data_IF_334557736100
#
_entry.id   IF_334557736100
#
_cell.length_a   1.000
_cell.length_b   1.000
_cell.length_c   1.000
_cell.angle_alpha   90.00
_cell.angle_beta   90.00
_cell.angle_gamma   90.00
#
_symmetry.space_group_name_H-M   'P 1'
#
loop_
_entity.id
_entity.type
_entity.pdbx_description
1 polymer ?
#
# COMPACT_ATOMS: atom_id res chain seq x y z
N UNK A 1 31.16 -1.01 23.18
CA UNK A 1 30.77 -3.12 22.28
C UNK A 1 30.71 -2.09 21.52
N UNK A 2 31.37 -2.95 20.00
CA UNK A 2 31.12 -2.26 19.07
C UNK A 2 29.56 -3.36 18.67
N UNK A 3 28.62 -2.59 18.17
CA UNK A 3 27.49 -3.49 17.19
C UNK A 3 28.47 -3.78 16.34
N UNK A 4 28.15 -5.55 16.08
CA UNK A 4 28.51 -5.79 14.86
C UNK A 4 27.69 -5.51 13.70
N UNK A 5 27.86 -4.90 12.73
CA UNK A 5 27.11 -5.34 11.18
C UNK A 5 26.09 -5.99 11.27
N UNK A 6 25.03 -6.05 11.72
CA UNK A 6 23.72 -6.53 11.01
C UNK A 6 23.50 -7.08 9.38
N UNK A 7 23.85 -8.16 9.22
CA UNK A 7 23.56 -8.58 7.79
C UNK A 7 22.57 -7.70 7.24
N UNK A 8 22.04 -7.40 6.29
CA UNK A 8 20.89 -6.94 5.73
C UNK A 8 19.72 -8.80 5.79
N UNK A 9 19.09 -8.17 5.73
CA UNK A 9 18.08 -9.68 5.83
C UNK A 9 18.04 -9.90 4.35
N UNK A 10 18.45 -11.21 4.03
CA UNK A 10 18.18 -11.52 2.40
C UNK A 10 16.46 -11.35 1.56
N UNK A 11 16.22 -11.27 0.96
CA UNK A 11 15.14 -10.92 0.61
C UNK A 11 14.28 -12.39 0.67
N UNK A 12 12.97 -12.27 1.14
CA UNK A 12 11.56 -13.27 1.68
C UNK A 12 11.10 -13.94 0.34
N UNK A 13 11.19 -15.56 0.10
CA UNK A 13 10.35 -15.63 -0.99
C UNK A 13 9.29 -16.39 -0.57
N UNK A 14 7.91 -16.16 -1.06
CA UNK A 14 6.72 -16.63 -0.63
C UNK A 14 6.39 -17.63 -1.95
N UNK A 15 6.37 -18.47 -1.71
CA UNK A 15 5.40 -19.33 -2.92
C UNK A 15 4.29 -20.27 -2.85
N UNK A 16 2.83 -20.14 -3.38
CA UNK A 16 1.84 -20.96 -3.54
C UNK A 16 1.46 -21.24 -4.94
N UNK A 17 1.66 -22.57 -5.40
CA UNK A 17 0.89 -22.75 -6.44
C UNK A 17 1.82 -22.06 -7.63
N UNK A 18 1.41 -21.30 -8.52
CA UNK A 18 1.87 -21.10 -9.92
C UNK A 18 2.38 -19.24 -9.00
N UNK A 19 1.99 -18.76 -7.78
CA UNK A 19 1.91 -17.65 -7.60
C UNK A 19 3.77 -17.39 -6.18
N UNK A 20 4.15 -16.45 -6.91
CA UNK A 20 5.41 -16.11 -6.12
C UNK A 20 5.76 -14.77 -5.87
N UNK A 21 5.92 -14.24 -4.41
CA UNK A 21 5.87 -12.66 -3.96
C UNK A 21 7.02 -12.76 -3.54
N UNK A 22 7.78 -11.75 -3.47
CA UNK A 22 9.22 -11.41 -2.78
C UNK A 22 9.28 -10.10 -2.09
N UNK A 23 9.41 -10.40 -0.54
CA UNK A 23 9.41 -9.45 0.37
C UNK A 23 10.59 -9.10 0.80
N UNK A 24 11.19 -7.68 0.53
CA UNK A 24 12.53 -6.61 1.31
C UNK A 24 12.38 -6.34 2.48
N UNK A 25 13.00 -6.88 3.38
CA UNK A 25 12.44 -6.30 4.20
C UNK A 25 13.86 -5.58 4.61
N UNK A 26 15.19 -5.54 4.18
CA UNK A 26 15.91 -4.48 3.84
C UNK A 26 15.56 -2.87 3.81
N UNK A 27 14.98 -3.09 2.19
CA UNK A 27 14.56 -2.22 1.15
C UNK A 27 12.86 -1.59 1.63
N UNK A 28 13.08 -1.29 2.84
CA UNK A 28 11.26 -0.93 3.37
C UNK A 28 10.36 -2.13 4.08
N UNK A 29 10.35 -2.61 4.12
CA UNK A 29 9.55 -3.97 3.99
C UNK A 29 8.72 -3.88 3.18
N UNK A 30 8.92 -3.71 1.80
CA UNK A 30 8.04 -3.99 0.79
C UNK A 30 7.90 -4.99 0.39
N UNK A 31 6.63 -5.28 -0.57
CA UNK A 31 6.67 -6.50 -1.60
C UNK A 31 7.56 -6.24 -2.86
N UNK A 32 8.71 -6.81 -3.09
CA UNK A 32 9.63 -6.18 -3.93
C UNK A 32 8.93 -6.73 -5.91
N UNK A 33 8.27 -8.05 -5.66
CA UNK A 33 7.92 -8.84 -6.32
C UNK A 33 6.77 -8.79 -6.44
N UNK A 34 5.71 -9.26 -7.33
CA UNK A 34 4.59 -10.47 -7.66
C UNK A 34 4.54 -10.97 -8.41
N UNK A 35 4.78 -11.91 -9.12
CA UNK A 35 4.70 -13.13 -10.06
C UNK A 35 3.28 -14.17 -10.15
N UNK A 36 2.91 -14.56 -11.14
CA UNK A 36 1.67 -15.16 -10.99
C UNK A 36 1.76 -16.23 -12.67
N UNK A 37 2.14 -17.35 -12.62
CA UNK A 37 2.57 -18.24 -13.57
C UNK A 37 3.57 -17.17 -14.45
N UNK A 38 4.82 -16.80 -13.77
CA UNK A 38 6.00 -16.51 -14.11
C UNK A 38 5.58 -14.72 -15.18
N UNK A 39 4.14 -14.36 -15.09
CA UNK A 39 3.65 -13.25 -15.12
C UNK A 39 4.16 -12.19 -13.80
N UNK A 40 5.55 -11.15 -13.84
CA UNK A 40 5.56 -10.02 -13.21
C UNK A 40 4.47 -9.06 -12.96
N UNK A 41 3.90 -8.78 -12.13
CA UNK A 41 2.53 -7.61 -12.02
C UNK A 41 3.50 -6.44 -11.43
N UNK A 42 4.33 -6.35 -10.72
CA UNK A 42 4.96 -5.21 -10.02
C UNK A 42 5.95 -4.27 -11.02
N UNK A 43 6.60 -3.10 -10.88
CA UNK A 43 7.56 -2.28 -11.23
C UNK A 43 8.64 -2.96 -10.20
N UNK A 44 9.70 -3.40 -11.11
CA UNK A 44 10.93 -3.82 -10.80
C UNK A 44 12.19 -2.37 -10.28
N UNK A 45 13.16 -2.87 -9.51
CA UNK A 45 14.20 -1.54 -9.33
C UNK A 45 13.46 -1.01 -7.83
N UNK A 46 14.06 0.34 -7.06
CA UNK A 46 14.78 0.79 -5.83
C UNK A 46 13.39 1.77 -6.20
N UNK A 47 12.16 1.55 -4.84
CA UNK A 47 11.46 2.82 -4.92
C UNK A 47 10.05 2.32 -5.68
N UNK A 48 10.00 1.21 -6.11
CA UNK A 48 9.41 0.27 -7.58
C UNK A 48 8.68 -0.90 -6.07
N UNK A 49 7.36 -1.32 -6.50
CA UNK A 49 7.37 -2.82 -6.04
C UNK A 49 5.95 -2.19 -5.13
N UNK A 50 5.67 -2.45 -4.13
CA UNK A 50 4.48 -1.97 -3.22
C UNK A 50 4.84 -1.95 -1.62
N UNK A 51 5.14 -0.58 -1.57
CA UNK A 51 6.01 -0.08 0.15
C UNK A 51 4.79 0.23 0.75
N UNK A 52 4.72 -0.02 2.07
CA UNK A 52 3.87 0.77 3.18
C UNK A 52 4.07 1.74 3.47
N UNK A 53 2.83 2.70 3.73
CA UNK A 53 2.63 4.21 3.79
C UNK A 53 2.40 4.04 5.51
N UNK A 54 3.18 4.35 6.35
CA UNK A 54 2.47 4.43 7.98
C UNK A 54 3.95 5.74 8.47
N UNK A 55 3.34 6.38 9.51
CA UNK A 55 2.09 6.37 10.22
C UNK A 55 1.17 7.12 9.24
N UNK A 56 1.31 8.06 8.32
CA UNK A 56 0.93 8.60 7.19
C UNK A 56 0.71 8.15 6.10
N UNK A 57 -0.24 8.15 5.04
CA UNK A 57 -0.58 7.73 3.47
C UNK A 57 -0.22 9.22 2.56
N UNK A 58 0.24 8.70 1.37
CA UNK A 58 0.34 10.26 0.37
C UNK A 58 0.87 11.08 1.27
N UNK A 59 0.60 12.40 1.28
CA UNK A 59 0.99 14.14 1.48
C UNK A 59 0.52 14.10 2.75
N UNK A 60 1.40 14.71 3.65
CA UNK A 60 1.34 15.64 4.74
C UNK A 60 1.61 17.14 4.43
N UNK A 61 0.35 17.74 4.77
CA UNK A 61 0.59 19.68 4.38
C UNK A 61 1.68 19.95 5.00
N UNK A 62 2.28 20.44 4.32
CA UNK A 62 3.81 21.37 4.66
C UNK A 62 4.80 20.60 5.21
N UNK A 63 4.81 19.00 5.49
CA UNK A 63 5.36 18.40 6.24
C UNK A 63 5.31 18.55 7.72
N UNK A 64 4.09 18.75 8.27
CA UNK A 64 3.46 19.19 9.74
C UNK A 64 2.36 18.75 10.26
N UNK A 65 2.54 18.02 11.24
CA UNK A 65 1.48 17.37 11.95
C UNK A 65 1.63 18.17 13.19
N UNK A 66 -0.42 18.07 13.25
CA UNK A 66 -0.67 18.93 14.28
C UNK A 66 -0.92 17.79 15.18
N UNK A 67 -0.93 17.71 16.35
CA UNK A 67 -1.40 16.77 17.78
C UNK A 67 -1.26 17.13 19.31
N UNK A 68 -2.06 17.00 19.65
CA UNK A 68 -2.15 17.62 20.82
C UNK A 68 -2.00 18.69 21.34
N UNK A 69 -2.36 19.74 20.31
CA UNK A 69 -1.33 21.12 20.47
C UNK A 69 -0.43 21.54 19.82
N UNK A 70 0.99 19.94 19.77
CA UNK A 70 2.02 20.57 19.06
C UNK A 70 1.73 20.45 18.20
N UNK A 71 3.25 20.85 17.28
CA UNK A 71 3.40 20.93 15.69
C UNK A 71 4.84 19.84 15.57
N UNK A 72 4.59 19.05 14.85
CA UNK A 72 5.62 17.91 14.60
C UNK A 72 6.08 18.24 12.77
N UNK A 73 7.41 18.60 12.78
CA UNK A 73 7.90 18.73 11.31
C UNK A 73 9.09 17.75 10.97
N UNK A 74 8.42 17.32 9.84
CA UNK A 74 8.90 16.17 8.83
C UNK A 74 10.02 16.78 8.00
N UNK A 75 10.72 16.26 7.17
CA UNK A 75 11.48 15.99 5.65
C UNK A 75 10.14 16.30 4.98
N UNK A 76 10.60 17.06 3.86
CA UNK A 76 9.12 17.61 2.57
C UNK A 76 10.52 16.51 1.40
N UNK A 77 10.02 15.19 1.83
CA UNK A 77 10.24 14.46 0.51
C UNK A 77 9.79 14.70 -1.01
N UNK A 78 8.32 15.05 -1.18
CA UNK A 78 7.97 15.69 -2.05
C UNK A 78 7.22 16.86 -1.77
N UNK A 79 8.16 17.77 -2.17
CA UNK A 79 7.90 19.77 -1.76
C UNK A 79 6.74 20.35 -2.73
N UNK A 80 5.70 21.05 -1.92
CA UNK A 80 6.18 21.32 -0.13
C UNK A 80 5.69 20.31 0.94
N UNK A 81 5.40 19.11 0.68
CA UNK A 81 4.83 18.36 1.79
C UNK A 81 5.66 17.12 1.78
N UNK A 82 5.65 16.28 3.12
CA UNK A 82 5.97 15.23 3.63
C UNK A 82 5.59 13.85 2.99
N UNK A 83 5.47 12.88 2.60
CA UNK A 83 5.00 11.67 2.10
C UNK A 83 5.50 10.37 2.49
N UNK A 84 4.29 9.98 2.46
CA UNK A 84 4.53 8.03 2.70
C UNK A 84 4.89 7.94 3.83
N UNK A 85 4.99 8.38 4.76
CA UNK A 85 5.55 7.95 6.19
C UNK A 85 6.71 7.93 6.29
N UNK A 86 7.01 7.16 7.68
CA UNK A 86 8.36 7.12 7.74
C UNK A 86 9.09 5.31 7.79
N UNK A 87 8.10 4.59 7.74
CA UNK A 87 8.59 3.27 7.70
C UNK A 87 8.99 2.67 6.36
N UNK A 88 9.06 3.80 5.06
CA UNK A 88 9.11 3.26 3.81
C UNK A 88 10.86 3.05 3.69
N UNK A 89 11.30 3.88 3.98
CA UNK A 89 12.80 3.94 4.10
C UNK A 89 13.83 3.19 4.87
N UNK A 90 13.08 2.23 5.87
CA UNK A 90 13.87 2.27 6.69
C UNK A 90 13.50 0.54 6.96
N UNK A 91 14.12 -0.47 7.17
CA UNK A 91 14.44 -1.78 7.62
C UNK A 91 14.08 -2.27 7.84
N UNK A 92 13.08 -3.25 8.50
CA UNK A 92 11.81 -4.06 8.85
C UNK A 92 12.56 -5.41 9.62
N UNK A 93 12.11 -5.80 10.60
CA UNK A 93 12.40 -6.74 11.37
C UNK A 93 11.40 -8.30 10.83
N UNK A 94 12.08 -9.45 10.79
CA UNK A 94 11.21 -9.93 10.30
C UNK A 94 11.12 -11.19 11.79
N UNK A 95 9.78 -11.28 12.11
CA UNK A 95 9.04 -11.64 13.07
C UNK A 95 8.67 -13.39 12.34
N UNK A 96 8.71 -13.53 11.65
CA UNK A 96 7.93 -14.89 11.03
C UNK A 96 8.40 -15.08 9.62
N UNK A 97 8.44 -16.12 9.20
CA UNK A 97 9.03 -16.42 7.80
C UNK A 97 8.21 -17.59 7.55
N UNK A 98 7.32 -18.09 6.37
CA UNK A 98 7.09 -19.65 6.17
C UNK A 98 6.92 -19.54 4.31
N UNK A 99 6.42 -21.06 3.82
CA UNK A 99 6.79 -20.69 2.75
C UNK A 99 5.87 -19.83 1.68
N UNK A 100 4.77 -19.64 2.36
CA UNK A 100 3.97 -18.62 1.57
C UNK A 100 3.29 -17.54 2.37
N UNK A 101 3.67 -17.53 3.89
CA UNK A 101 3.41 -16.14 4.32
C UNK A 101 4.89 -15.48 5.12
N UNK A 102 4.47 -14.32 5.39
CA UNK A 102 5.59 -13.50 6.28
C UNK A 102 5.07 -12.50 7.47
N UNK A 103 5.46 -12.47 8.60
CA UNK A 103 5.11 -11.06 9.99
C UNK A 103 6.18 -10.44 9.37
N UNK A 104 6.24 -8.98 9.40
CA UNK A 104 7.73 -7.84 9.42
C UNK A 104 6.87 -6.90 10.50
N UNK A 105 7.82 -6.24 11.26
CA UNK A 105 7.83 -4.99 12.13
C UNK A 105 8.93 -3.98 12.34
N UNK A 106 8.21 -2.71 12.47
CA UNK A 106 9.36 -1.77 12.39
C UNK A 106 8.84 -0.47 13.72
N UNK A 107 9.79 -0.70 14.81
CA UNK A 107 9.55 0.40 15.56
C UNK A 107 9.43 1.75 15.13
N UNK A 108 8.04 2.69 15.75
CA UNK A 108 7.45 3.59 15.73
C UNK A 108 8.55 4.69 16.33
N UNK A 109 9.61 5.73 16.47
CA UNK A 109 10.12 6.99 16.80
C UNK A 109 10.62 7.99 15.74
N UNK A 110 11.90 8.10 16.74
CA UNK A 110 12.12 9.69 15.57
C UNK A 110 12.82 9.11 13.56
N UNK A 111 12.16 9.60 13.18
CA UNK A 111 11.60 11.46 13.53
C UNK A 111 10.08 11.37 13.99
N UNK A 112 9.62 10.48 13.84
CA UNK A 112 8.02 10.20 14.55
C UNK A 112 8.14 10.23 15.99
N UNK A 113 7.41 11.84 16.44
CA UNK A 113 7.82 11.70 17.93
C UNK A 113 6.80 11.00 19.34
N UNK A 114 6.20 9.85 18.58
CA UNK A 114 5.59 9.09 19.03
C UNK A 114 5.92 7.63 19.39
N UNK A 115 6.15 6.90 20.61
CA UNK A 115 6.64 5.73 20.42
C UNK A 115 5.47 4.34 20.01
N UNK A 116 5.76 3.32 19.24
CA UNK A 116 4.66 2.26 18.64
C UNK A 116 5.68 1.46 17.90
N UNK A 117 4.66 0.83 17.33
CA UNK A 117 4.83 -0.30 16.25
C UNK A 117 4.35 0.07 15.00
N UNK A 118 4.48 -0.81 14.13
CA UNK A 118 3.54 -1.14 12.90
C UNK A 118 3.90 -2.40 12.47
N UNK A 119 3.19 -3.22 12.15
CA UNK A 119 3.18 -4.50 11.77
C UNK A 119 2.86 -4.84 10.32
N UNK A 120 3.21 -6.07 9.29
CA UNK A 120 2.89 -6.04 8.36
C UNK A 120 2.85 -7.75 8.19
N UNK A 121 1.61 -8.21 7.65
CA UNK A 121 1.27 -9.26 6.79
C UNK A 121 1.22 -9.88 6.21
N UNK A 122 1.98 -10.50 5.03
CA UNK A 122 2.07 -11.24 3.89
C UNK A 122 1.10 -12.74 4.01
N UNK A 123 -0.01 -12.88 3.57
CA UNK A 123 -0.02 -14.50 3.10
C UNK A 123 -1.07 -14.65 1.45
N UNK A 124 0.14 -15.50 1.22
CA UNK A 124 0.06 -15.86 -0.34
C UNK A 124 -0.48 -17.20 -0.41
N UNK A 125 -1.28 -17.19 -1.27
CA UNK A 125 -2.44 -18.44 -1.94
C UNK A 125 -2.07 -18.58 -3.24
N UNK A 126 -2.31 -19.58 -4.20
CA UNK A 126 -2.45 -19.74 -5.24
C UNK A 126 -3.34 -18.99 -6.49
N UNK A 127 -4.39 -18.26 -5.62
CA UNK A 127 -5.09 -16.92 -6.77
C UNK A 127 -5.41 -15.70 -5.60
N UNK A 128 -4.84 -15.72 -4.73
CA UNK A 128 -4.79 -14.26 -4.02
C UNK A 128 -3.25 -13.81 -2.99
N UNK A 129 -2.56 -13.07 -2.99
CA UNK A 129 -2.19 -12.21 -1.51
C UNK A 129 -2.97 -11.56 -0.81
N UNK A 130 -2.93 -11.76 0.40
CA UNK A 130 -3.45 -11.22 1.68
C UNK A 130 -2.93 -10.30 2.70
N UNK A 131 -2.55 -9.16 2.39
CA UNK A 131 -1.98 -8.30 2.90
C UNK A 131 -2.57 -7.25 4.24
N UNK A 132 -1.98 -7.62 5.81
CA UNK A 132 -2.67 -6.76 6.72
C UNK A 132 -1.59 -5.91 7.26
N UNK A 133 -2.00 -4.64 7.55
CA UNK A 133 -0.72 -3.84 8.45
C UNK A 133 -1.59 -3.24 9.63
N UNK A 134 -0.83 -3.14 11.02
CA UNK A 134 -1.24 -3.15 11.73
C UNK A 134 -0.21 -1.72 12.55
N UNK A 135 -0.86 -0.80 12.95
CA UNK A 135 0.00 0.19 13.74
C UNK A 135 -0.91 0.50 15.15
N UNK A 136 0.60 0.31 15.90
CA UNK A 136 -0.01 0.40 17.76
C UNK A 136 0.80 1.78 18.54
N UNK A 137 0.03 1.93 19.88
CA UNK A 137 0.58 2.82 20.32
C UNK A 137 1.01 2.33 21.68
N UNK A 138 2.46 2.31 21.95
CA UNK A 138 3.13 2.04 22.90
C UNK A 138 3.17 3.05 24.20
N UNK A 139 2.26 3.88 23.91
CA UNK A 139 1.74 5.12 25.35
C UNK A 139 0.90 5.72 25.02
N UNK A 140 1.49 6.99 24.49
CA UNK A 140 0.36 7.58 24.52
C UNK A 140 0.00 8.18 23.27
N UNK A 141 -1.73 8.67 23.12
CA UNK A 141 -2.73 8.05 21.76
C UNK A 141 -1.87 9.25 20.39
N UNK A 142 -1.68 8.88 19.07
CA UNK A 142 -1.62 9.94 18.07
C UNK A 142 -2.43 9.43 16.96
N UNK A 143 -2.31 10.28 15.78
CA UNK A 143 -3.28 10.10 14.50
C UNK A 143 -1.97 9.14 14.04
N UNK A 144 -3.06 8.13 13.31
CA UNK A 144 -2.18 7.68 12.15
C UNK A 144 -3.44 7.03 10.94
N UNK A 145 -2.39 6.96 9.92
CA UNK A 145 -2.78 5.78 8.98
C UNK A 145 -1.70 5.41 8.34
N UNK A 146 -2.85 4.22 7.44
CA UNK A 146 -2.07 2.60 7.16
C UNK A 146 -2.51 2.69 5.96
N UNK A 147 -1.79 2.13 4.95
CA UNK A 147 -1.77 1.44 3.34
C UNK A 147 -0.37 1.07 2.70
N UNK A 148 -0.83 0.93 1.62
CA UNK A 148 0.46 0.39 0.85
C UNK A 148 0.33 1.23 -0.57
N UNK A 149 1.61 1.21 -1.16
CA UNK A 149 1.90 1.85 -3.04
C UNK A 149 1.93 1.05 -4.00
N UNK A 150 1.28 0.17 -4.48
CA UNK A 150 1.40 -0.66 -5.17
C UNK A 150 2.18 -0.31 -6.28
N UNK A 151 2.98 -0.55 -7.29
CA UNK A 151 3.07 -0.24 -8.26
C UNK A 151 3.10 -1.24 -9.37
N UNK A 152 2.24 -1.15 -10.37
CA UNK A 152 1.63 -2.31 -11.15
C UNK A 152 2.07 -1.78 -12.20
N UNK A 153 2.98 -2.86 -13.31
CA UNK A 153 2.77 -2.80 -14.93
C UNK A 153 1.79 -2.32 -15.52
N UNK A 154 1.70 -1.13 -16.48
CA UNK A 154 0.68 -1.34 -17.33
C UNK A 154 1.15 -2.29 -18.47
N UNK A 155 1.97 -2.90 -19.04
CA UNK A 155 2.48 -3.80 -19.60
C UNK A 155 2.78 -4.78 -19.01
N UNK A 156 2.44 -6.28 -19.24
CA UNK A 156 2.63 -7.47 -18.49
C UNK A 156 4.33 -8.49 -19.81
N UNK A 157 4.17 -7.68 -20.90
CA UNK A 157 4.42 -8.48 -22.18
C UNK A 157 3.67 -9.34 -22.65
N UNK A 158 2.56 -9.67 -22.26
CA UNK A 158 1.50 -10.46 -22.69
C UNK A 158 0.04 -9.98 -22.13
N UNK A 159 -0.55 -10.49 -23.73
CA UNK A 159 -1.77 -9.89 -23.47
C UNK A 159 -2.13 -8.24 -23.64
N UNK A 160 -3.07 -7.70 -23.68
CA UNK A 160 -3.02 -6.20 -23.77
C UNK A 160 -2.55 -5.33 -22.57
N UNK A 161 -2.40 -3.83 -22.63
CA UNK A 161 -2.29 -3.10 -21.62
C UNK A 161 -3.53 -2.96 -20.52
N UNK A 162 -2.91 -2.71 -19.35
CA UNK A 162 -4.33 -2.51 -18.14
C UNK A 162 -4.86 -1.63 -18.29
N UNK A 163 -6.24 -1.81 -18.08
CA UNK A 163 -7.63 -1.23 -17.85
C UNK A 163 -8.32 -1.40 -16.43
N UNK A 164 -8.19 0.18 -15.77
CA UNK A 164 -8.47 0.17 -14.52
C UNK A 164 -10.24 0.36 -14.75
N UNK A 165 -10.66 -0.29 -13.65
CA UNK A 165 -12.23 -0.26 -13.70
C UNK A 165 -12.62 -0.03 -12.04
N UNK A 166 -13.32 1.05 -11.37
CA UNK A 166 -13.50 1.20 -9.85
C UNK A 166 -14.86 2.42 -10.41
N UNK A 167 -15.85 1.74 -9.24
CA UNK A 167 -17.05 2.45 -8.88
C UNK A 167 -17.05 3.04 -7.63
N UNK A 168 -15.89 4.57 -8.03
CA UNK A 168 -16.55 5.44 -6.55
C UNK A 168 -17.22 6.13 -6.17
N UNK A 169 -17.79 6.35 -4.84
CA UNK A 169 -18.92 6.66 -4.46
C UNK A 169 -18.61 8.38 -4.58
N UNK A 170 -17.53 8.92 -4.52
CA UNK A 170 -16.65 10.72 -4.82
C UNK A 170 -15.32 10.28 -4.84
N UNK A 171 -14.91 11.85 -6.01
CA UNK A 171 -13.63 11.52 -5.58
C UNK A 171 -13.17 13.05 -4.61
N UNK A 172 -12.22 12.78 -4.05
CA UNK A 172 -11.42 14.12 -3.36
C UNK A 172 -11.23 15.17 -4.47
N UNK A 173 -12.02 16.84 -4.06
CA UNK A 173 -11.70 17.56 -5.10
C UNK A 173 -9.91 17.91 -4.90
N UNK A 174 -8.93 17.63 -5.45
CA UNK A 174 -7.84 18.06 -5.86
C UNK A 174 -7.01 19.09 -5.97
N UNK A 175 -6.40 19.84 -5.15
CA UNK A 175 -5.95 21.24 -5.07
C UNK A 175 -4.84 21.16 -6.06
N UNK A 176 -4.70 22.37 -6.14
CA UNK A 176 -3.03 22.65 -6.65
C UNK A 176 -1.75 22.31 -5.99
N UNK A 177 -2.03 21.83 -5.32
CA UNK A 177 -1.07 21.83 -4.06
C UNK A 177 -1.08 20.05 -3.76
N UNK A 178 -2.22 19.52 -4.72
CA UNK A 178 -2.01 17.49 -4.69
C UNK A 178 -2.77 16.91 -3.76
N UNK A 179 -3.42 18.26 -2.84
CA UNK A 179 -3.99 17.39 -1.66
C UNK A 179 -5.49 18.07 -1.33
N UNK A 180 -6.30 16.70 -0.93
CA UNK A 180 -7.74 17.35 -0.85
C UNK A 180 -8.11 18.55 -0.23
N UNK A 181 -9.06 19.31 -1.23
CA UNK A 181 -9.53 20.73 -0.98
C UNK A 181 -10.52 20.49 0.29
N UNK A 182 -11.17 19.46 0.47
CA UNK A 182 -12.59 18.88 1.35
C UNK A 182 -13.97 18.91 0.96
N UNK A 183 -13.51 18.80 -0.23
CA UNK A 183 -14.93 19.07 -1.07
C UNK A 183 -14.70 17.83 -2.10
N UNK A 184 -15.98 17.13 -1.83
CA UNK A 184 -15.97 15.86 -3.07
C UNK A 184 -16.66 16.01 -4.03
N UNK A 185 -16.75 15.60 -5.29
CA UNK A 185 -16.93 15.55 -6.74
C UNK A 185 -17.58 14.31 -7.43
N UNK A 186 -18.28 14.24 -7.72
CA UNK A 186 -18.10 13.32 -9.21
C UNK A 186 -16.89 12.73 -9.75
N UNK A 187 -16.52 11.46 -9.58
CA UNK A 187 -15.66 10.98 -10.31
C UNK A 187 -15.26 11.79 -11.59
N UNK A 188 -14.46 11.88 -12.05
CA UNK A 188 -13.90 12.78 -13.66
C UNK A 188 -13.01 11.57 -13.84
N UNK A 189 -12.97 11.66 -15.42
CA UNK A 189 -12.03 10.53 -16.37
C UNK A 189 -10.65 11.03 -15.55
N UNK A 190 -9.72 10.23 -15.97
CA UNK A 190 -8.09 10.41 -16.17
C UNK A 190 -7.28 10.73 -16.69
N UNK A 191 -6.03 11.03 -16.56
CA UNK A 191 -5.51 10.48 -16.09
C UNK A 191 -5.50 10.97 -14.28
N UNK A 192 -4.90 10.02 -13.48
CA UNK A 192 -5.67 10.70 -11.90
C UNK A 192 -4.13 10.23 -11.13
N UNK A 193 -4.21 11.28 -10.26
CA UNK A 193 -3.21 11.35 -9.17
C UNK A 193 -4.39 11.70 -7.53
N UNK A 194 -5.37 10.71 -7.96
CA UNK A 194 -6.60 11.62 -6.93
C UNK A 194 -6.94 10.44 -6.01
N UNK A 195 -7.52 10.68 -5.00
CA UNK A 195 -8.27 10.27 -3.58
C UNK A 195 -9.59 9.58 -4.11
N UNK A 196 -10.53 8.60 -4.03
CA UNK A 196 -11.07 8.03 -4.29
C UNK A 196 -12.38 7.66 -2.85
N UNK A 197 -14.05 7.77 -2.45
CA UNK A 197 -14.24 7.35 -1.31
C UNK A 197 -14.99 6.34 -1.98
N UNK A 198 -14.72 5.07 -1.23
CA UNK A 198 -15.59 3.36 -1.07
C UNK A 198 -16.09 4.02 -0.21
N UNK A 199 -17.56 3.72 0.23
CA UNK A 199 -18.31 3.96 1.74
C UNK A 199 -18.08 1.98 1.52
N UNK A 200 -18.23 1.28 1.06
CA UNK A 200 -18.71 -0.09 1.74
C UNK A 200 -17.32 -1.03 1.81
N UNK A 201 -16.29 -0.06 1.24
CA UNK A 201 -14.63 -0.85 1.31
C UNK A 201 -14.62 -0.34 -0.58
N UNK A 202 -12.89 -0.77 -0.13
CA UNK A 202 -12.26 -0.61 -1.58
C UNK A 202 -12.64 -1.71 -2.73
N UNK A 203 -13.29 -1.49 -3.71
CA UNK A 203 -13.06 -2.50 -4.68
C UNK A 203 -12.69 -2.07 -6.16
N UNK A 204 -11.17 -2.33 -6.52
CA UNK A 204 -10.68 -1.80 -7.74
C UNK A 204 -10.40 -3.14 -8.79
N UNK A 205 -10.44 -3.24 -10.14
CA UNK A 205 -10.07 -4.22 -10.49
C UNK A 205 -9.11 -3.59 -11.95
N UNK A 206 -7.75 -4.03 -12.02
CA UNK A 206 -7.07 -4.26 -12.75
C UNK A 206 -7.32 -5.03 -13.87
N UNK A 207 -7.21 -4.87 -15.28
CA UNK A 207 -7.76 -5.71 -16.31
C UNK A 207 -6.55 -5.98 -16.86
N UNK A 208 -5.66 -6.77 -17.74
CA UNK A 208 -4.82 -7.27 -18.57
C UNK A 208 -5.50 -8.01 -19.75
N UNK A 209 -5.91 -7.42 -20.67
CA UNK A 209 -6.94 -8.23 -21.58
C UNK A 209 -5.97 -9.59 -22.36
N UNK A 210 -6.57 -10.50 -21.98
CA UNK A 210 -5.53 -11.79 -22.46
C UNK A 210 -4.81 -12.09 -21.62
N UNK A 211 -4.25 -11.60 -20.76
CA UNK A 211 -3.59 -12.09 -19.35
C UNK A 211 -3.78 -12.44 -18.36
N UNK A 212 -4.48 -11.74 -17.46
CA UNK A 212 -5.11 -11.61 -16.18
C UNK A 212 -6.03 -11.07 -16.04
N UNK A 213 -6.81 -10.53 -14.83
CA UNK A 213 -7.64 -9.88 -14.16
C UNK A 213 -7.26 -10.07 -12.70
N UNK A 214 -6.97 -8.79 -12.21
CA UNK A 214 -6.47 -8.84 -10.95
C UNK A 214 -8.14 -7.95 -10.07
N UNK A 215 -8.54 -8.41 -8.61
CA UNK A 215 -9.60 -7.07 -8.39
C UNK A 215 -8.55 -7.03 -6.83
N UNK A 216 -8.79 -5.75 -6.60
CA UNK A 216 -8.05 -5.35 -5.09
C UNK A 216 -9.36 -4.75 -4.20
N UNK A 217 -9.36 -5.89 -3.02
CA UNK A 217 -10.82 -5.56 -2.21
C UNK A 217 -9.49 -4.90 -0.96
N UNK A 218 -10.51 -3.94 -0.38
CA UNK A 218 -10.26 -3.74 1.05
C UNK A 218 -11.30 -3.35 2.23
N UNK A 219 -11.12 -3.27 3.34
CA UNK A 219 -12.16 -3.15 4.43
C UNK A 219 -12.21 -1.40 4.42
N UNK A 220 -10.75 -0.77 4.31
CA UNK A 220 -10.59 0.68 3.80
C UNK A 220 -11.40 1.33 3.21
N UNK A 221 -12.32 2.63 3.40
CA UNK A 221 -13.11 3.17 2.50
C UNK A 221 -12.18 4.44 1.49
N UNK A 222 -11.22 4.95 1.53
CA UNK A 222 -9.86 5.75 0.56
C UNK A 222 -9.24 4.07 0.01
N UNK A 223 -9.27 4.75 -1.44
CA UNK A 223 -8.50 4.65 -2.23
C UNK A 223 -7.57 6.14 -3.04
N UNK A 224 -6.00 6.17 -3.13
CA UNK A 224 -5.66 6.80 -4.25
C UNK A 224 -5.63 6.17 -5.73
N UNK A 225 -5.65 6.56 -6.54
CA UNK A 225 -5.40 5.94 -7.64
C UNK A 225 -4.19 6.70 -8.27
N UNK A 226 -3.26 6.29 -9.06
CA UNK A 226 -2.22 6.83 -9.40
C UNK A 226 -1.67 6.77 -11.06
N UNK A 227 -2.37 6.74 -12.02
CA UNK A 227 -1.92 6.28 -13.42
C UNK A 227 -1.53 7.53 -14.29
N UNK A 228 -1.01 8.55 -13.73
CA UNK A 228 -0.24 9.60 -14.99
C UNK A 228 1.10 8.64 -15.72
N UNK A 229 1.50 8.10 -14.88
CA UNK A 229 3.19 7.24 -15.36
C UNK A 229 2.40 6.33 -17.07
N UNK A 230 3.34 6.37 -17.74
CA UNK A 230 2.62 5.75 -18.94
C UNK A 230 2.92 4.32 -18.50
N UNK A 231 4.25 3.73 -17.77
CA UNK A 231 4.51 2.49 -17.57
C UNK A 231 4.19 1.41 -16.68
N UNK A 232 2.86 2.38 -15.58
CA UNK A 232 2.51 2.04 -14.35
C UNK A 232 1.40 2.68 -13.34
N UNK A 233 0.79 1.94 -12.83
CA UNK A 233 -0.16 2.56 -12.27
C UNK A 233 -0.72 2.05 -10.96
N UNK A 234 -1.04 3.01 -10.55
CA UNK A 234 -1.01 2.37 -8.59
C UNK A 234 -3.08 2.11 -8.25
N UNK A 235 -2.83 1.19 -6.96
CA UNK A 235 -4.01 1.33 -6.61
C UNK A 235 -3.65 0.91 -5.10
N UNK A 236 -4.15 1.95 -4.36
CA UNK A 236 -3.44 2.35 -3.29
C UNK A 236 -4.62 2.23 -1.72
N UNK A 237 -5.29 1.03 -1.54
CA UNK A 237 -6.11 1.11 -0.44
C UNK A 237 -5.12 1.58 0.93
N UNK A 238 -6.36 2.64 1.41
CA UNK A 238 -5.66 3.45 2.27
C UNK A 238 -6.72 3.79 3.76
N UNK A 239 -6.16 3.66 4.78
CA UNK A 239 -6.71 4.00 5.87
C UNK A 239 -7.86 5.27 6.07
N UNK A 240 -7.29 6.21 5.28
CA UNK A 240 -7.56 8.13 5.23
C UNK A 240 -7.63 8.38 3.98
N UNK A 241 -8.06 9.44 3.93
CA UNK A 241 -7.42 10.49 2.73
C UNK A 241 -5.93 11.15 2.68
N UNK A 242 -5.05 12.03 2.06
CA UNK A 242 -4.20 11.98 1.90
C UNK A 242 -4.55 13.59 2.99
N UNK A 243 -3.16 13.99 3.82
CA UNK A 243 -3.53 14.75 5.11
C UNK A 243 -4.33 14.28 6.25
N UNK A 244 -4.99 13.27 5.82
CA UNK A 244 -5.89 13.07 6.83
C UNK A 244 -5.19 12.81 8.55
N UNK A 245 -4.19 12.52 8.60
CA UNK A 245 -3.88 12.89 10.15
C UNK A 245 -4.18 13.99 10.68
N UNK A 246 -4.30 15.15 9.88
CA UNK A 246 -4.37 16.30 10.00
C UNK A 246 -5.88 17.33 10.00
N UNK A 247 -6.70 15.70 9.12
CA UNK A 247 -8.11 16.29 8.37
C UNK A 247 -9.47 15.62 8.73
N UNK A 248 -8.71 14.66 9.04
CA UNK A 248 -9.83 13.50 9.30
C UNK A 248 -9.05 12.45 10.56
N UNK A 249 -8.44 12.92 11.73
CA UNK A 249 -7.58 12.18 12.65
C UNK A 249 -7.93 11.35 13.53
N UNK A 250 -7.33 9.68 13.13
CA UNK A 250 -8.28 8.67 13.59
C UNK A 250 -7.05 7.99 14.86
N UNK A 251 -7.53 8.72 16.54
CA UNK A 251 -6.33 8.20 17.48
C UNK A 251 -5.94 6.68 17.22
N UNK A 252 -4.64 6.06 17.21
CA UNK A 252 -4.42 5.05 17.78
C UNK A 252 -4.16 4.86 19.06
N UNK A 253 -4.27 3.90 19.55
CA UNK A 253 -4.05 3.77 21.89
C UNK A 253 -3.91 2.04 21.43
N UNK A 254 -3.02 2.32 23.01
CA UNK A 254 -2.90 0.89 23.20
C UNK A 254 -3.75 -0.04 23.10
N UNK A 255 -4.81 0.16 23.74
CA UNK A 255 -6.21 -0.16 23.74
C UNK A 255 -7.27 -0.54 22.31
N UNK A 256 -6.49 0.63 21.28
CA UNK A 256 -7.40 0.07 19.94
C UNK A 256 -6.33 0.68 18.97
N UNK A 257 -5.33 -0.47 18.41
CA UNK A 257 -4.82 -0.21 17.47
C UNK A 257 -5.28 0.18 16.25
N UNK A 258 -4.77 0.88 15.52
CA UNK A 258 -5.35 1.22 13.84
C UNK A 258 -4.80 -0.37 12.82
N UNK A 259 -5.76 -1.37 12.22
CA UNK A 259 -5.51 -2.33 11.33
C UNK A 259 -5.88 -1.83 9.76
N UNK A 260 -5.53 -2.54 9.15
CA UNK A 260 -6.11 -1.98 7.78
C UNK A 260 -5.29 -3.45 6.82
N UNK A 261 -6.70 -3.67 5.73
CA UNK A 261 -6.49 -5.15 4.99
C UNK A 261 -6.36 -4.90 3.90
N UNK A 262 -5.81 -5.40 2.43
CA UNK A 262 -5.73 -5.63 1.53
C UNK A 262 -5.68 -7.47 1.23
N UNK A 263 -6.98 -7.44 0.02
CA UNK A 263 -6.66 -8.77 -0.84
C UNK A 263 -6.55 -8.48 -1.75
N UNK A 264 -5.80 -9.14 -2.89
CA UNK A 264 -5.15 -9.04 -3.98
C UNK A 264 -5.69 -10.30 -4.70
N UNK A 265 -6.38 -10.61 -5.55
CA UNK A 265 -6.74 -11.93 -5.97
C UNK A 265 -6.96 -11.35 -7.42
N UNK A 266 -5.92 -12.83 -8.25
CA UNK A 266 -6.19 -12.86 -9.99
C UNK A 266 -6.47 -14.03 -9.91
N UNK A 267 -7.49 -13.98 -11.53
CA UNK A 267 -7.96 -14.90 -11.89
C UNK A 267 -7.47 -15.08 -13.79
N UNK A 268 -7.50 -15.97 -14.12
CA UNK A 268 -7.12 -15.99 -15.95
C UNK A 268 -8.31 -15.19 -16.55
N UNK A 269 -7.68 -15.04 -18.14
CA UNK A 269 -8.05 -14.33 -18.79
C UNK A 269 -9.57 -14.80 -19.21
N UNK A 270 -10.56 -14.44 -19.15
CA UNK A 270 -11.92 -14.69 -19.63
C UNK A 270 -11.93 -15.26 -20.73
N UNK A 271 -12.37 -17.01 -20.41
CA UNK A 271 -11.80 -17.94 -21.49
C UNK A 271 -11.26 -18.66 -21.77
N UNK A 272 -10.19 -19.08 -20.30
CA UNK A 272 -9.64 -19.59 -20.02
C UNK A 272 -9.76 -20.99 -18.79
N UNK A 273 -11.13 -20.90 -18.31
CA UNK A 273 -11.79 -21.82 -17.29
C UNK A 273 -11.47 -22.95 -17.64
N UNK A 274 -10.56 -23.46 -16.99
CA UNK A 274 -9.98 -24.63 -16.67
C UNK A 274 -10.70 -26.15 -17.59
N UNK A 275 -10.93 -26.30 -18.39
CA UNK A 275 -10.97 -27.68 -19.35
C UNK A 275 -10.46 -28.74 -18.52
N UNK A 276 -10.03 -28.65 -17.26
CA UNK A 276 -9.38 -29.58 -16.24
C UNK A 276 -10.51 -30.36 -15.61
N UNK A 277 -11.52 -30.31 -15.62
CA UNK A 277 -12.64 -30.97 -14.44
C UNK A 277 -13.57 -31.65 -15.17
N UNK A 278 -13.59 -32.33 -16.39
CA UNK A 278 -14.66 -33.33 -16.66
C UNK A 278 -14.15 -34.79 -17.38
N UNK A 279 -13.82 -35.68 -16.11
CA UNK A 279 -13.35 -36.79 -15.99
C UNK A 279 -14.16 -37.53 -17.34
#
# INVERSE_FOLDING_TARGET
MHDAPTASPDLLTLNAGPAVAVVDPAGGGRLAALSVAGVELLMPGAGFGSFPMAPWCGRLAGGVLRSAGRFHRFPREAPPHAIHGTVRNSPWRVVRAAADSALLEHGLGAPWPFAGRVTQEFALSPSCLRLAMTVESHGEPFPAQAGWHPWFRRDLGTGGPAELRLAAAWQEERGPDHLPTGRRIAPREGPWDDCFGMPDGVAVTVDWPGALTLEITSSARWVVIYDEPAEALCVEPQSGPPNGLNTLPRPVTPRSPLTVTSTWHWSPPAGQADEGQLR
#
